data_IF_384207086212
#
_entry.id   IF_384207086212
#
_cell.length_a   1.000
_cell.length_b   1.000
_cell.length_c   1.000
_cell.angle_alpha   90.00
_cell.angle_beta   90.00
_cell.angle_gamma   90.00
#
_symmetry.space_group_name_H-M   'P 1'
#
loop_
_entity.id
_entity.type
_entity.pdbx_description
1 polymer ?
#
# COMPACT_ATOMS: atom_id res chain seq x y z
N UNK A 1 10.35 23.56 -12.18
CA UNK A 1 10.18 21.79 -12.51
C UNK A 1 10.23 21.22 -11.31
N UNK A 2 11.09 21.13 -10.45
CA UNK A 2 11.66 20.08 -9.23
C UNK A 2 10.45 20.73 -7.88
N UNK A 3 10.20 21.39 -8.04
CA UNK A 3 8.76 21.91 -6.61
C UNK A 3 7.20 21.08 -6.67
N UNK A 4 7.24 21.30 -8.30
CA UNK A 4 6.18 20.40 -8.85
C UNK A 4 5.79 19.06 -8.75
N UNK A 5 7.17 18.56 -9.05
CA UNK A 5 7.02 17.01 -9.04
C UNK A 5 7.38 16.87 -7.64
N UNK A 6 8.04 17.41 -6.83
CA UNK A 6 7.94 17.05 -5.06
C UNK A 6 6.26 17.30 -5.05
N UNK A 7 5.61 18.41 -5.06
CA UNK A 7 4.63 18.36 -4.47
C UNK A 7 3.56 17.21 -5.47
N UNK A 8 3.91 16.89 -6.56
CA UNK A 8 3.17 15.97 -6.99
C UNK A 8 3.22 14.47 -6.22
N UNK A 9 4.43 14.16 -6.01
CA UNK A 9 5.22 12.77 -5.23
C UNK A 9 4.51 13.09 -3.76
N UNK A 10 4.64 14.02 -3.14
CA UNK A 10 4.16 14.38 -1.72
C UNK A 10 2.88 14.13 -1.62
N UNK A 11 2.22 14.38 -2.71
CA UNK A 11 0.73 15.01 -2.27
C UNK A 11 -0.19 12.81 -2.59
N UNK A 12 -1.55 13.12 -1.76
CA UNK A 12 -2.35 11.97 -2.30
C UNK A 12 -2.80 11.54 -3.70
N UNK A 13 -2.39 10.55 -4.05
CA UNK A 13 -3.07 10.07 -5.30
C UNK A 13 -4.60 10.26 -5.94
N UNK A 14 -4.25 10.99 -7.16
CA UNK A 14 -5.49 11.15 -8.11
C UNK A 14 -6.23 12.14 -7.22
N UNK A 15 -6.01 13.78 -6.64
CA UNK A 15 -6.59 14.91 -6.40
C UNK A 15 -6.31 15.35 -7.78
N UNK A 16 -7.75 16.16 -8.20
CA UNK A 16 -7.61 16.93 -9.83
C UNK A 16 -6.23 17.70 -10.03
N UNK A 17 -6.12 18.34 -8.34
CA UNK A 17 -5.12 19.11 -8.84
C UNK A 17 -3.95 18.47 -8.79
N UNK A 18 -3.88 17.15 -8.95
CA UNK A 18 -2.26 16.26 -9.03
C UNK A 18 -2.26 16.34 -10.50
N UNK A 19 -3.40 15.84 -10.97
CA UNK A 19 -3.19 15.80 -12.35
C UNK A 19 -2.90 17.09 -13.37
N UNK A 20 -4.06 18.34 -12.83
CA UNK A 20 -3.49 19.53 -13.04
C UNK A 20 -1.61 20.01 -13.42
N UNK A 21 -1.03 19.75 -12.36
CA UNK A 21 0.12 19.83 -12.13
C UNK A 21 1.70 19.03 -12.68
N UNK A 22 0.89 17.84 -12.88
CA UNK A 22 1.57 16.94 -14.09
C UNK A 22 1.46 17.38 -15.67
N UNK A 23 0.01 17.76 -16.02
CA UNK A 23 0.22 18.44 -16.91
C UNK A 23 1.10 19.25 -17.52
N UNK A 24 0.60 20.69 -16.63
CA UNK A 24 1.23 22.13 -16.56
C UNK A 24 3.07 21.54 -16.92
N UNK A 25 3.61 20.39 -16.30
CA UNK A 25 5.00 19.51 -16.27
C UNK A 25 5.13 19.50 -17.30
N UNK A 26 4.64 18.71 -17.73
CA UNK A 26 4.56 18.27 -19.57
C UNK A 26 4.70 19.56 -20.21
N UNK A 27 3.52 20.49 -20.35
CA UNK A 27 3.96 21.83 -20.87
C UNK A 27 5.04 22.42 -20.79
N UNK A 28 5.56 22.34 -19.73
CA UNK A 28 6.27 23.62 -19.08
C UNK A 28 8.26 22.98 -20.30
N UNK A 29 7.97 21.16 -19.93
CA UNK A 29 9.49 20.44 -20.89
C UNK A 29 9.18 20.78 -22.19
N UNK A 30 8.11 20.81 -22.41
CA UNK A 30 7.44 21.14 -23.96
C UNK A 30 8.38 22.40 -24.52
N UNK A 31 7.92 23.49 -23.52
CA UNK A 31 8.27 24.93 -23.93
C UNK A 31 9.88 24.93 -23.67
N UNK A 32 10.27 24.26 -22.80
CA UNK A 32 11.53 24.52 -22.79
C UNK A 32 12.90 23.61 -23.29
N UNK A 33 12.07 22.30 -24.10
CA UNK A 33 12.96 21.98 -25.64
C UNK A 33 12.11 22.71 -26.51
N UNK A 34 11.20 23.49 -26.79
CA UNK A 34 11.71 24.21 -27.84
C UNK A 34 12.17 25.51 -28.04
N UNK A 35 12.56 26.31 -26.97
CA UNK A 35 13.27 27.14 -26.56
C UNK A 35 14.49 27.23 -26.52
N UNK A 36 15.25 25.89 -25.84
CA UNK A 36 16.92 26.09 -25.33
C UNK A 36 17.34 24.79 -26.60
N UNK A 37 17.00 24.23 -27.28
CA UNK A 37 17.41 22.67 -27.81
C UNK A 37 18.61 22.12 -27.54
N UNK A 38 18.70 22.19 -26.31
CA UNK A 38 19.24 21.32 -25.02
C UNK A 38 18.85 19.77 -25.46
N UNK A 39 19.58 18.96 -25.41
CA UNK A 39 19.43 17.82 -25.88
C UNK A 39 19.11 16.48 -24.22
N UNK A 40 19.56 17.50 -23.32
CA UNK A 40 19.09 16.51 -21.62
C UNK A 40 17.37 17.38 -21.09
N UNK A 41 16.98 18.15 -22.08
CA UNK A 41 16.04 18.57 -21.59
C UNK A 41 14.89 17.30 -22.10
N UNK A 42 14.57 16.54 -23.00
CA UNK A 42 13.70 15.68 -22.84
C UNK A 42 13.91 14.69 -21.70
N UNK A 43 14.78 14.28 -21.36
CA UNK A 43 15.00 13.61 -19.82
C UNK A 43 13.89 13.92 -19.02
N UNK A 44 13.69 15.28 -18.54
CA UNK A 44 12.75 15.27 -17.94
C UNK A 44 11.03 14.51 -17.93
N UNK A 45 10.81 14.25 -19.39
CA UNK A 45 9.80 14.05 -19.76
C UNK A 45 9.54 12.18 -19.02
N UNK A 46 10.82 11.93 -19.32
CA UNK A 46 11.05 10.12 -18.32
C UNK A 46 10.49 10.59 -16.79
N UNK A 47 11.22 11.41 -15.98
CA UNK A 47 9.98 11.68 -14.74
C UNK A 47 8.54 12.44 -14.90
N UNK A 48 8.37 12.41 -16.24
CA UNK A 48 7.11 13.17 -16.06
C UNK A 48 5.92 11.69 -16.01
N UNK A 49 6.59 10.68 -17.13
CA UNK A 49 6.16 9.40 -16.99
C UNK A 49 5.82 8.38 -16.17
N UNK A 50 6.80 8.39 -14.94
CA UNK A 50 6.22 7.78 -13.84
C UNK A 50 5.33 8.36 -13.22
N UNK A 51 5.10 9.80 -12.94
CA UNK A 51 3.82 10.61 -12.47
C UNK A 51 2.56 10.42 -13.20
N UNK A 52 2.30 10.50 -14.77
CA UNK A 52 1.62 9.68 -15.42
C UNK A 52 1.15 8.33 -15.00
N UNK A 53 1.79 7.46 -15.02
CA UNK A 53 1.48 6.19 -14.01
C UNK A 53 1.22 6.20 -12.97
N UNK A 54 1.41 6.98 -12.07
CA UNK A 54 0.86 7.11 -10.75
C UNK A 54 -0.40 7.72 -10.56
N UNK A 55 -0.90 8.97 -11.70
CA UNK A 55 -1.56 9.80 -11.02
C UNK A 55 -3.22 9.20 -12.00
N UNK A 56 -2.76 8.65 -13.22
CA UNK A 56 -3.50 8.75 -14.47
C UNK A 56 -4.17 7.14 -14.42
N UNK A 57 -5.61 6.41 -15.09
CA UNK A 57 -5.41 5.22 -15.15
C UNK A 57 -4.61 4.92 -16.17
N UNK A 58 -4.39 3.44 -16.20
CA UNK A 58 -3.69 2.64 -17.34
C UNK A 58 -3.61 3.21 -18.54
N UNK A 59 -4.85 3.23 -19.18
CA UNK A 59 -4.94 3.71 -20.40
C UNK A 59 -5.12 4.98 -20.82
N UNK A 60 -5.65 6.27 -20.38
CA UNK A 60 -5.20 7.67 -20.18
C UNK A 60 -3.94 7.78 -20.17
N UNK A 61 -2.43 7.03 -19.38
CA UNK A 61 -1.26 7.15 -19.44
C UNK A 61 -1.14 6.45 -20.49
N UNK A 62 -1.07 5.51 -20.81
CA UNK A 62 -0.47 4.65 -22.61
C UNK A 62 -1.26 6.09 -23.14
N UNK A 63 -2.27 6.89 -23.44
CA UNK A 63 -2.83 8.09 -24.83
C UNK A 63 -1.70 9.04 -24.35
N UNK A 64 -1.73 9.36 -23.50
CA UNK A 64 -0.98 10.38 -23.06
C UNK A 64 0.76 10.15 -23.52
N UNK A 65 1.27 9.17 -23.03
CA UNK A 65 2.39 8.99 -23.17
C UNK A 65 2.89 8.37 -24.87
N UNK A 66 1.96 8.24 -25.51
CA UNK A 66 1.82 8.31 -27.23
C UNK A 66 1.91 9.94 -28.11
N UNK A 67 0.84 10.32 -26.95
CA UNK A 67 0.74 12.00 -27.69
C UNK A 67 2.15 12.05 -27.21
N UNK A 68 2.71 12.43 -26.50
CA UNK A 68 4.13 13.20 -25.62
C UNK A 68 5.04 12.63 -26.81
N UNK A 69 5.31 11.21 -27.22
CA UNK A 69 6.24 10.63 -27.92
C UNK A 69 6.13 11.15 -29.46
N UNK A 70 4.81 11.91 -30.10
CA UNK A 70 4.46 12.38 -31.14
C UNK A 70 5.01 13.64 -30.94
N UNK A 71 4.30 14.13 -30.13
CA UNK A 71 4.86 15.51 -30.07
C UNK A 71 6.73 16.04 -29.86
N UNK A 72 7.42 14.64 -29.08
CA UNK A 72 8.81 15.08 -29.47
C UNK A 72 9.36 14.50 -30.74
N UNK A 73 8.76 13.79 -31.38
CA UNK A 73 9.41 13.51 -32.96
C UNK A 73 8.98 14.32 -33.88
N UNK A 74 7.99 15.72 -33.82
CA UNK A 74 7.76 16.96 -34.47
C UNK A 74 8.71 18.21 -34.05
N UNK A 75 8.70 17.87 -32.65
CA UNK A 75 10.17 18.82 -32.20
C UNK A 75 11.44 18.35 -32.78
N UNK A 76 11.86 17.35 -33.04
CA UNK A 76 13.13 16.82 -33.38
C UNK A 76 13.21 17.08 -34.64
N UNK A 77 12.30 16.67 -35.68
CA UNK A 77 12.22 16.97 -36.98
C UNK A 77 11.95 18.26 -37.54
N UNK A 78 10.93 19.00 -36.83
CA UNK A 78 10.69 20.09 -37.65
C UNK A 78 11.44 21.57 -37.31
N UNK A 79 11.76 21.44 -35.17
CA UNK A 79 12.35 22.33 -35.04
C UNK A 79 14.06 22.25 -34.74
N UNK A 80 14.07 21.28 -34.04
CA UNK A 80 15.64 20.59 -33.83
C UNK A 80 16.09 20.47 -35.28
N UNK A 81 15.48 19.86 -36.41
CA UNK A 81 16.26 19.28 -37.38
C UNK A 81 16.92 18.28 -37.41
N UNK A 82 16.77 17.44 -36.51
CA UNK A 82 18.04 16.22 -36.19
C UNK A 82 18.08 15.23 -37.60
N UNK A 83 19.21 14.84 -38.02
CA UNK A 83 19.65 13.66 -39.01
C UNK A 83 19.12 12.43 -39.07
N UNK A 84 18.40 12.08 -37.73
CA UNK A 84 17.52 11.16 -37.23
C UNK A 84 16.56 10.73 -36.52
N UNK A 85 15.42 11.54 -36.62
CA UNK A 85 14.43 12.09 -35.73
C UNK A 85 14.08 10.79 -34.95
N UNK A 86 13.35 9.92 -35.86
CA UNK A 86 13.20 8.60 -35.83
C UNK A 86 13.55 7.86 -34.59
N UNK A 87 15.06 7.51 -34.87
CA UNK A 87 15.80 7.07 -34.14
C UNK A 87 15.98 7.64 -32.84
N UNK A 88 16.31 8.95 -32.72
CA UNK A 88 15.88 9.46 -31.23
C UNK A 88 15.03 9.41 -30.51
N UNK A 89 13.57 9.47 -30.90
CA UNK A 89 12.52 9.35 -30.57
C UNK A 89 12.10 8.24 -30.07
N UNK A 90 12.79 7.26 -31.05
CA UNK A 90 12.40 5.32 -30.62
C UNK A 90 13.24 5.40 -29.11
N UNK A 91 14.72 6.24 -29.40
CA UNK A 91 15.42 5.94 -28.06
C UNK A 91 14.93 6.64 -26.94
N UNK A 92 14.19 7.52 -26.88
CA UNK A 92 13.96 8.26 -25.93
C UNK A 92 12.41 7.54 -25.39
N UNK A 93 11.57 6.89 -26.23
CA UNK A 93 10.41 5.99 -25.99
C UNK A 93 10.91 4.82 -25.05
N UNK A 94 11.96 4.08 -25.79
CA UNK A 94 12.38 2.95 -24.64
C UNK A 94 12.99 3.23 -23.67
N UNK A 95 13.06 4.37 -23.21
CA UNK A 95 14.09 4.77 -21.80
C UNK A 95 12.37 5.25 -21.36
N UNK A 96 11.46 5.65 -21.48
CA UNK A 96 10.19 6.51 -20.96
C UNK A 96 9.39 4.76 -20.58
N UNK A 97 9.43 3.98 -21.40
CA UNK A 97 8.88 2.81 -21.37
C UNK A 97 9.35 1.58 -20.09
N UNK A 98 10.79 1.95 -20.05
CA UNK A 98 11.32 1.06 -18.70
C UNK A 98 11.16 1.78 -17.68
N UNK A 99 11.13 3.31 -17.65
CA UNK A 99 10.46 3.93 -16.62
C UNK A 99 9.37 4.07 -15.90
N UNK A 100 8.60 3.46 -16.78
CA UNK A 100 7.38 3.24 -17.12
C UNK A 100 6.55 1.85 -16.29
N UNK A 101 7.23 0.96 -16.94
CA UNK A 101 7.07 -0.33 -16.75
C UNK A 101 7.93 -0.60 -14.79
N UNK A 102 9.04 -0.29 -14.37
CA UNK A 102 9.34 -0.12 -13.65
C UNK A 102 8.67 0.83 -12.20
N UNK A 103 8.29 2.04 -12.68
CA UNK A 103 7.32 2.65 -11.73
C UNK A 103 5.83 1.73 -11.68
N UNK A 104 5.24 1.30 -12.42
CA UNK A 104 4.46 0.08 -11.98
C UNK A 104 4.54 -0.79 -11.33
N UNK A 105 5.37 -1.82 -11.43
CA UNK A 105 6.04 -2.60 -10.69
C UNK A 105 6.27 -2.18 -9.36
N UNK A 106 6.83 -1.13 -8.92
CA UNK A 106 7.18 -0.49 -7.53
C UNK A 106 5.77 -0.23 -7.06
N UNK A 107 4.91 0.49 -7.73
CA UNK A 107 3.38 0.57 -7.39
C UNK A 107 2.78 -0.53 -6.77
N UNK A 108 2.82 -1.50 -7.58
CA UNK A 108 2.39 -3.02 -7.37
C UNK A 108 2.40 -3.23 -6.00
N UNK A 109 3.92 -4.08 -6.01
CA UNK A 109 4.68 -4.06 -5.01
C UNK A 109 4.41 -3.39 -3.85
N UNK A 110 4.32 -1.98 -3.72
CA UNK A 110 3.76 -1.31 -2.59
C UNK A 110 2.59 -1.33 -2.03
N UNK A 111 1.65 -1.77 -2.79
CA UNK A 111 -0.07 -2.04 -2.72
C UNK A 111 -0.16 -3.61 -2.31
N UNK A 112 0.70 -4.34 -2.86
CA UNK A 112 1.09 -5.89 -2.17
C UNK A 112 1.46 -5.73 -0.76
N UNK A 113 2.87 -4.93 -0.27
CA UNK A 113 2.89 -4.58 0.63
C UNK A 113 1.89 -4.27 1.98
N UNK A 114 1.26 -3.47 1.36
CA UNK A 114 0.12 -2.43 2.37
C UNK A 114 -1.32 -3.45 2.48
N UNK A 115 -2.14 -4.69 1.82
CA UNK A 115 -2.93 -5.14 1.66
C UNK A 115 -1.96 -6.29 3.11
N UNK A 116 -0.68 -7.18 2.86
CA UNK A 116 0.04 -8.13 3.33
C UNK A 116 -0.18 -7.42 4.76
N UNK A 117 0.20 -6.65 5.03
CA UNK A 117 0.27 -6.06 6.39
C UNK A 117 -0.91 -5.65 6.75
N UNK A 118 -2.02 -5.17 6.10
CA UNK A 118 -3.36 -5.02 6.55
C UNK A 118 -3.87 -6.76 7.53
N UNK A 119 -3.41 -7.55 6.34
CA UNK A 119 -3.83 -9.16 6.80
C UNK A 119 -2.93 -9.28 7.79
N UNK A 120 -2.19 -9.11 8.01
CA UNK A 120 -1.38 -9.75 9.14
C UNK A 120 -1.69 -9.04 10.31
N UNK A 121 -2.19 -7.90 10.96
CA UNK A 121 -2.76 -7.17 11.85
C UNK A 121 -3.99 -7.71 11.94
N UNK A 122 -5.12 -8.32 11.19
CA UNK A 122 -6.54 -8.88 10.99
C UNK A 122 -5.70 -10.21 12.17
N UNK A 123 -4.69 -11.04 11.49
CA UNK A 123 -4.46 -11.90 11.73
C UNK A 123 -3.85 -12.38 13.18
N UNK A 124 -2.89 -11.11 13.36
CA UNK A 124 -3.02 -10.89 14.86
C UNK A 124 -3.84 -10.78 15.98
N UNK A 125 -4.92 -9.70 15.68
CA UNK A 125 -6.13 -9.48 16.44
C UNK A 125 -6.58 -10.51 16.84
N UNK A 126 -7.44 -11.12 15.49
CA UNK A 126 -7.75 -12.88 15.69
C UNK A 126 -7.37 -13.67 17.12
N UNK A 127 -5.63 -13.97 16.40
CA UNK A 127 -5.00 -14.39 17.95
C UNK A 127 -5.16 -14.11 18.90
N UNK A 128 -5.26 -12.64 19.40
CA UNK A 128 -5.15 -11.91 20.65
C UNK A 128 -6.55 -12.42 21.02
N UNK A 129 -7.78 -12.26 20.31
CA UNK A 129 -9.14 -12.66 20.91
C UNK A 129 -9.65 -13.99 20.90
N UNK A 130 -8.95 -15.02 20.08
CA UNK A 130 -8.71 -16.65 20.36
C UNK A 130 -8.35 -17.00 21.59
N UNK A 131 -6.96 -16.61 21.66
CA UNK A 131 -6.10 -16.61 23.19
C UNK A 131 -6.96 -15.99 24.79
N UNK A 132 -7.62 -15.03 24.48
CA UNK A 132 -8.57 -14.47 25.64
C UNK A 132 -9.43 -15.21 25.67
N UNK A 133 -10.26 -15.76 24.69
CA UNK A 133 -11.36 -16.43 24.92
C UNK A 133 -11.13 -17.74 25.64
N UNK A 134 -9.80 -18.85 25.44
CA UNK A 134 -9.36 -19.51 25.44
C UNK A 134 -9.31 -19.43 27.21
N UNK A 135 -8.21 -18.57 27.39
CA UNK A 135 -7.93 -18.25 28.83
C UNK A 135 -9.29 -17.90 29.97
N UNK A 136 -9.87 -17.19 29.05
CA UNK A 136 -11.77 -17.65 29.86
C UNK A 136 -12.25 -18.38 30.04
N UNK A 137 -12.36 -19.02 29.11
CA UNK A 137 -12.98 -20.68 29.27
C UNK A 137 -12.18 -21.69 30.07
N UNK A 138 -10.87 -21.55 29.99
CA UNK A 138 -10.41 -22.94 30.97
C UNK A 138 -10.33 -22.27 32.62
N UNK A 139 -10.20 -20.44 32.60
CA UNK A 139 -11.16 -20.52 34.00
C UNK A 139 -12.43 -20.73 34.42
N UNK A 140 -13.22 -20.29 34.10
CA UNK A 140 -14.45 -20.72 34.01
C UNK A 140 -15.06 -22.73 34.40
N UNK A 141 -13.78 -23.31 33.83
CA UNK A 141 -13.65 -24.75 33.93
C UNK A 141 -13.11 -24.62 34.89
N UNK A 142 -12.07 -24.67 35.49
CA UNK A 142 -11.23 -24.52 36.64
C UNK A 142 -12.16 -24.07 37.76
N UNK A 143 -13.15 -23.50 37.68
CA UNK A 143 -14.01 -22.48 38.92
C UNK A 143 -14.88 -23.12 39.05
N UNK A 144 -15.82 -24.27 38.29
CA UNK A 144 -16.73 -25.26 38.41
C UNK A 144 -16.01 -26.56 38.64
N UNK A 145 -14.80 -26.96 38.62
CA UNK A 145 -14.50 -27.73 39.03
C UNK A 145 -13.77 -27.50 40.78
N UNK A 146 -13.68 -26.91 40.79
CA UNK A 146 -13.38 -26.56 42.16
C UNK A 146 -14.39 -26.34 42.85
N UNK A 147 -15.44 -25.56 42.39
CA UNK A 147 -16.78 -25.68 42.72
C UNK A 147 -17.65 -27.35 43.22
N UNK A 148 -17.34 -27.75 42.49
CA UNK A 148 -17.91 -29.66 42.29
C UNK A 148 -16.57 -30.05 43.88
N UNK A 149 -15.92 -29.83 43.88
CA UNK A 149 -14.50 -30.70 44.35
C UNK A 149 -15.23 -29.50 46.10
N UNK A 150 -15.35 -28.95 45.74
CA UNK A 150 -14.97 -28.04 47.17
C UNK A 150 -16.80 -28.52 48.01
N UNK A 151 -17.32 -28.59 47.40
CA UNK A 151 -19.14 -28.88 47.22
C UNK A 151 -18.96 -30.31 48.11
N UNK A 152 -18.26 -31.50 46.90
CA UNK A 152 -17.95 -33.00 47.58
C UNK A 152 -17.70 -32.78 49.08
N UNK A 153 -16.54 -32.04 49.30
CA UNK A 153 -15.73 -32.15 50.31
C UNK A 153 -16.83 -31.60 51.60
N UNK A 154 -17.32 -30.44 51.39
CA UNK A 154 -18.10 -29.91 52.31
C UNK A 154 -19.24 -30.75 52.75
N UNK A 155 -19.88 -31.93 51.58
CA UNK A 155 -21.08 -32.67 52.21
C UNK A 155 -20.63 -33.07 53.08
N UNK A 156 -19.46 -34.39 52.70
CA UNK A 156 -18.87 -35.00 53.25
C UNK A 156 -18.72 -34.74 54.40
N UNK A 157 -17.96 -33.70 54.89
CA UNK A 157 -17.48 -33.60 56.00
C UNK A 157 -19.30 -32.85 57.00
N UNK A 158 -20.14 -32.54 56.34
CA UNK A 158 -21.20 -32.61 57.21
C UNK A 158 -22.01 -33.55 57.95
N UNK A 159 -21.56 -34.87 56.71
CA UNK A 159 -22.13 -35.83 57.06
C UNK A 159 -21.47 -36.77 58.21
N UNK A 160 -20.21 -36.29 58.13
CA UNK A 160 -19.36 -37.04 58.95
C UNK A 160 -19.25 -36.17 60.59
N UNK A 161 -19.63 -34.70 60.68
CA UNK A 161 -19.87 -33.97 61.85
C UNK A 161 -21.46 -34.44 62.53
N UNK A 162 -22.36 -34.74 61.62
CA UNK A 162 -23.88 -35.19 62.27
C UNK A 162 -23.84 -37.03 62.34
N UNK A 163 -22.68 -37.89 61.60
CA UNK A 163 -22.89 -39.06 62.34
C UNK A 163 -22.16 -38.85 63.71
N UNK A 164 -20.98 -38.45 64.11
CA UNK A 164 -20.51 -38.22 65.42
C UNK A 164 -21.52 -37.44 66.32
N UNK A 165 -22.40 -36.34 66.14
CA UNK A 165 -23.23 -36.00 67.01
C UNK A 165 -24.23 -37.24 67.23
N UNK A 166 -24.94 -38.06 66.56
CA UNK A 166 -25.64 -38.89 66.96
C UNK A 166 -24.83 -40.59 67.38
N UNK A 167 -23.35 -40.11 68.09
CA UNK A 167 -22.70 -41.40 68.85
C UNK A 167 -23.12 -41.04 69.62
N UNK A 168 -23.96 -42.01 70.35
CA UNK A 168 -24.26 -41.99 72.53
C UNK A 168 -23.11 -42.05 72.83
N UNK A 169 -21.66 -41.99 72.29
CA UNK A 169 -20.28 -42.50 73.35
C UNK A 169 -20.02 -41.12 73.52
N UNK A 170 -21.01 -39.76 72.84
CA UNK A 170 -20.15 -38.56 73.15
C UNK A 170 -20.96 -37.65 74.12
N UNK A 171 -21.77 -37.97 74.65
CA UNK A 171 -23.36 -37.21 75.15
C UNK A 171 -22.96 -37.28 77.00
#
# INVERSE_FOLDING_TARGET
FLALFMAVTSGQRASHGARAMVLVQVGLTFVLMVLTRYTSVPILLILCVVQLVRVFSPRQSVVLIVLMNVAVYLIYRDIWQLRSPIISTLMHMSFQGFAALTAWFAFRAEQARDALAATNADLLATRSLLAETARDSERLRLSRELHDVAGHKLTALKLNLAALQRDPRHA
#
